data_IF_486581092315
#
_entry.id   IF_486581092315
#
_cell.length_a   1.000
_cell.length_b   1.000
_cell.length_c   1.000
_cell.angle_alpha   90.00
_cell.angle_beta   90.00
_cell.angle_gamma   90.00
#
_symmetry.space_group_name_H-M   'P 1'
#
loop_
_entity.id
_entity.type
_entity.pdbx_description
1 polymer ?
#
# COMPACT_ATOMS: atom_id res chain seq x y z
N UNK A 1 -18.38 -14.19 -3.14
CA UNK A 1 -17.20 -13.12 -2.65
C UNK A 1 -17.55 -12.34 -1.60
N UNK A 2 -16.14 -12.80 -0.54
CA UNK A 2 -16.36 -12.62 0.71
C UNK A 2 -16.77 -11.17 1.24
N UNK A 3 -18.04 -10.56 0.74
CA UNK A 3 -18.54 -9.37 1.89
C UNK A 3 -17.98 -8.95 2.99
N UNK A 4 -17.60 -9.92 3.87
CA UNK A 4 -16.71 -9.80 5.27
C UNK A 4 -15.24 -9.18 5.02
N UNK A 5 -15.30 -9.42 3.83
CA UNK A 5 -13.66 -8.81 4.07
C UNK A 5 -13.42 -7.11 4.18
N UNK A 6 -14.59 -6.82 3.41
CA UNK A 6 -15.10 -5.35 3.11
C UNK A 6 -15.63 -4.62 4.06
N UNK A 7 -16.01 -5.18 5.38
CA UNK A 7 -16.79 -4.46 6.54
C UNK A 7 -15.99 -3.48 7.45
N UNK A 8 -14.70 -3.73 7.49
CA UNK A 8 -13.98 -3.28 8.70
C UNK A 8 -12.84 -3.07 7.71
N UNK A 9 -12.12 -2.29 7.11
CA UNK A 9 -11.12 -1.62 7.15
C UNK A 9 -10.47 -0.68 7.98
N UNK A 10 -11.54 0.22 9.09
CA UNK A 10 -11.03 0.69 9.87
C UNK A 10 -9.74 0.34 10.71
N UNK A 11 -8.82 1.22 11.05
CA UNK A 11 -7.72 0.97 11.87
C UNK A 11 -6.30 0.39 10.85
N UNK A 12 -6.72 0.34 9.71
CA UNK A 12 -5.64 -0.52 8.73
C UNK A 12 -4.92 0.57 8.00
N UNK A 13 -3.50 -0.08 8.08
CA UNK A 13 -2.49 0.51 7.25
C UNK A 13 -2.46 0.78 6.06
N UNK A 14 -2.42 1.57 4.79
CA UNK A 14 -2.35 1.46 3.85
C UNK A 14 -0.70 1.68 2.89
N UNK A 15 -0.51 1.43 2.12
CA UNK A 15 0.17 1.83 0.84
C UNK A 15 -0.61 2.27 -0.71
N UNK A 16 -0.25 2.89 -0.91
CA UNK A 16 -0.87 3.71 -2.09
C UNK A 16 0.45 3.86 -3.31
N UNK A 17 0.41 3.33 -4.19
CA UNK A 17 1.47 3.34 -5.58
C UNK A 17 1.13 4.43 -6.31
N UNK A 18 1.96 5.42 -6.67
CA UNK A 18 1.37 6.47 -7.75
C UNK A 18 1.89 6.35 -9.20
N UNK A 19 1.54 6.71 -10.04
CA UNK A 19 1.97 6.65 -11.19
C UNK A 19 3.04 7.20 -11.75
N UNK A 20 4.12 8.03 -10.94
CA UNK A 20 5.39 7.82 -10.74
C UNK A 20 6.04 7.05 -10.32
N UNK A 21 6.14 6.09 -10.10
CA UNK A 21 6.63 4.85 -9.42
C UNK A 21 6.93 5.42 -8.00
N UNK A 22 6.03 6.16 -7.75
CA UNK A 22 6.66 6.53 -5.63
C UNK A 22 5.20 6.21 -4.98
N UNK A 23 5.31 6.10 -3.73
CA UNK A 23 4.19 5.18 -2.74
C UNK A 23 4.02 6.37 -1.46
N UNK A 24 2.45 6.39 -1.24
CA UNK A 24 2.39 7.14 -0.44
C UNK A 24 1.91 6.09 0.77
N UNK A 25 1.91 6.20 1.86
CA UNK A 25 1.51 5.50 3.50
C UNK A 25 0.55 6.08 4.22
N UNK A 26 -0.30 5.48 4.74
CA UNK A 26 -1.64 6.04 5.76
C UNK A 26 -2.13 4.84 6.36
N UNK A 27 -3.28 5.28 6.99
CA UNK A 27 -4.27 4.87 7.80
C UNK A 27 -5.76 5.07 7.26
N UNK A 28 -6.45 3.51 7.27
CA UNK A 28 -7.65 3.92 7.45
C UNK A 28 -7.86 4.02 8.43
N UNK A 29 -9.18 5.42 8.79
CA UNK A 29 -9.59 6.17 10.50
C UNK A 29 -10.84 5.23 10.55
N UNK A 30 -11.72 5.42 9.71
CA UNK A 30 -13.18 4.71 10.08
C UNK A 30 -13.68 5.15 8.89
N UNK A 31 -14.95 3.80 8.72
CA UNK A 31 -16.17 4.28 7.68
C UNK A 31 -16.86 5.42 7.93
N UNK A 32 -17.12 6.04 7.21
CA UNK A 32 -17.84 7.10 6.71
C UNK A 32 -19.63 7.12 6.16
N UNK A 33 -19.19 6.04 5.40
CA UNK A 33 -20.48 5.91 4.86
C UNK A 33 -20.57 4.29 3.81
N UNK A 34 -21.47 3.47 3.65
CA UNK A 34 -21.44 2.29 2.91
C UNK A 34 -20.48 2.39 2.25
N UNK A 35 -19.38 1.61 1.37
CA UNK A 35 -18.51 2.05 0.95
C UNK A 35 -17.67 2.85 0.72
N UNK A 36 -17.13 3.65 1.21
CA UNK A 36 -16.49 5.15 1.80
C UNK A 36 -15.95 5.20 3.30
N UNK A 37 -14.45 5.72 3.27
CA UNK A 37 -13.61 5.22 4.20
C UNK A 37 -13.05 6.58 4.66
N UNK A 38 -13.05 7.47 5.49
CA UNK A 38 -12.18 8.25 6.15
C UNK A 38 -10.54 7.53 6.38
N UNK A 39 -9.42 8.13 5.01
CA UNK A 39 -8.20 7.74 5.33
C UNK A 39 -7.84 8.83 5.67
N UNK A 40 -6.22 8.58 6.60
CA UNK A 40 -4.76 9.52 6.65
C UNK A 40 -3.87 9.53 5.71
N UNK A 41 -3.62 10.51 4.93
CA UNK A 41 -2.01 10.04 4.62
C UNK A 41 -0.98 10.51 5.92
N UNK A 42 0.43 9.56 5.42
CA UNK A 42 1.39 10.21 6.41
C UNK A 42 2.72 11.23 5.54
N UNK A 43 2.88 11.91 5.67
CA UNK A 43 4.19 12.41 4.98
C UNK A 43 4.03 13.90 5.21
N UNK A 44 2.62 14.72 4.87
CA UNK A 44 2.78 16.22 4.71
C UNK A 44 2.72 16.99 5.97
N UNK A 45 4.02 17.85 6.01
CA UNK A 45 4.18 18.72 7.70
C UNK A 45 2.93 19.39 7.54
N UNK A 46 1.50 19.38 6.88
CA UNK A 46 0.48 20.44 7.63
C UNK A 46 -0.44 19.40 8.06
N UNK A 47 -0.92 19.16 9.23
CA UNK A 47 -1.85 18.56 9.71
C UNK A 47 -3.15 18.40 8.68
N UNK A 48 -2.53 17.73 7.68
CA UNK A 48 -3.86 17.58 6.47
C UNK A 48 -5.26 16.75 6.73
N UNK A 49 -6.20 17.01 6.15
CA UNK A 49 -7.45 16.22 6.76
C UNK A 49 -7.62 15.22 6.54
N UNK A 50 -8.74 14.44 6.99
CA UNK A 50 -9.14 13.39 6.70
C UNK A 50 -9.81 13.23 5.19
N UNK A 51 -9.58 12.33 4.43
CA UNK A 51 -10.12 12.38 3.20
C UNK A 51 -11.04 11.47 2.86
N UNK A 52 -11.81 11.40 1.82
CA UNK A 52 -12.97 10.21 1.99
C UNK A 52 -12.62 9.74 0.59
N UNK A 53 -12.38 8.50 0.51
CA UNK A 53 -12.02 7.07 -0.44
C UNK A 53 -13.11 6.74 -0.42
N UNK A 54 -13.81 5.89 -1.75
CA UNK A 54 -13.98 4.89 -1.82
C UNK A 54 -13.67 3.51 -2.02
N UNK A 55 -14.41 2.66 -1.82
CA UNK A 55 -14.02 1.14 -2.11
C UNK A 55 -13.53 0.88 -3.26
N UNK A 56 -14.10 1.94 -4.49
CA UNK A 56 -13.99 2.06 -5.83
C UNK A 56 -12.42 2.43 -6.17
N UNK A 57 -12.29 3.29 -5.25
CA UNK A 57 -10.59 3.97 -5.56
C UNK A 57 -9.71 3.19 -5.09
N UNK A 58 -10.48 2.60 -3.39
CA UNK A 58 -8.78 1.14 -2.93
C UNK A 58 -9.03 -0.11 -3.77
N UNK A 59 -10.09 -0.39 -4.50
CA UNK A 59 -10.06 -1.23 -5.38
C UNK A 59 -9.30 -1.31 -7.03
N UNK A 60 -9.30 -0.10 -7.19
CA UNK A 60 -8.94 0.39 -8.18
C UNK A 60 -7.06 -0.45 -8.99
N UNK A 61 -7.26 -0.79 -9.93
CA UNK A 61 -5.97 -1.77 -10.60
C UNK A 61 -5.75 -1.10 -12.18
N UNK A 62 -4.07 -1.21 -12.17
CA UNK A 62 -3.27 -0.36 -13.68
C UNK A 62 -4.27 -1.47 -14.33
N UNK A 63 -4.27 -0.48 -15.65
CA UNK A 63 -4.24 -1.28 -17.07
C UNK A 63 -3.64 -2.83 -17.00
N UNK A 64 -2.26 -2.87 -16.13
CA UNK A 64 -1.85 -4.41 -15.69
C UNK A 64 -2.57 -5.36 -14.37
N UNK A 65 -3.39 -5.36 -14.26
CA UNK A 65 -3.85 -5.37 -13.17
C UNK A 65 -2.97 -5.32 -11.51
N UNK A 66 -2.63 -4.31 -11.41
CA UNK A 66 -1.93 -4.25 -10.35
C UNK A 66 -2.64 -3.22 -9.39
N UNK A 67 -3.14 -4.30 -8.41
CA UNK A 67 -3.82 -3.01 -7.40
C UNK A 67 -3.06 -2.00 -6.74
N UNK A 68 -3.13 -0.32 -6.74
CA UNK A 68 -2.66 0.41 -6.73
C UNK A 68 -2.74 0.39 -4.85
N UNK A 69 -3.52 -0.08 -4.21
CA UNK A 69 -4.06 -0.31 -2.74
C UNK A 69 -3.26 -1.45 -2.08
N UNK A 70 -2.72 -1.22 -0.96
CA UNK A 70 -2.42 -2.51 -0.24
C UNK A 70 -2.60 -2.03 1.45
N UNK A 71 -3.26 -2.93 1.87
CA UNK A 71 -3.80 -3.08 3.58
C UNK A 71 -3.01 -3.61 4.22
N UNK A 72 -2.93 -3.19 5.22
CA UNK A 72 -1.70 -4.29 6.38
C UNK A 72 -2.65 -4.09 8.07
N UNK A 73 -2.60 -4.88 8.84
CA UNK A 73 -3.29 -5.10 10.06
C UNK A 73 -2.34 -4.20 10.75
N UNK A 74 -1.27 -3.70 10.90
CA UNK A 74 -0.06 -3.30 11.38
C UNK A 74 0.86 -2.68 10.58
N UNK A 75 1.46 -1.56 11.60
CA UNK A 75 2.84 -0.61 11.07
C UNK A 75 3.50 -1.37 10.63
N UNK A 76 4.22 -2.64 11.67
CA UNK A 76 5.07 -3.27 11.59
C UNK A 76 5.34 -4.20 10.00
N UNK A 77 4.44 -4.89 9.58
CA UNK A 77 3.92 -5.55 8.67
C UNK A 77 4.20 -4.77 7.34
N UNK A 78 3.33 -3.13 7.49
CA UNK A 78 4.02 -2.21 6.40
C UNK A 78 5.15 -1.51 6.08
N UNK A 79 5.80 -1.89 7.27
CA UNK A 79 7.11 -1.09 7.05
C UNK A 79 8.31 -2.09 6.86
N UNK A 80 7.56 -3.46 6.92
CA UNK A 80 8.44 -4.52 6.25
C UNK A 80 8.26 -4.36 5.12
N UNK A 81 7.31 -4.34 4.39
CA UNK A 81 6.88 -4.16 3.20
C UNK A 81 7.08 -3.05 2.22
N UNK A 82 7.41 -1.56 3.28
CA UNK A 82 8.06 -0.34 2.46
C UNK A 82 9.54 -0.78 2.15
N UNK A 83 10.10 -1.44 3.45
CA UNK A 83 11.58 -1.98 3.40
C UNK A 83 12.23 -2.74 2.16
N UNK A 84 11.05 -3.72 1.93
CA UNK A 84 11.44 -4.52 0.91
C UNK A 84 11.11 -3.62 -0.05
N UNK A 85 10.15 -2.79 -0.88
CA UNK A 85 10.22 -2.00 -1.84
C UNK A 85 11.28 -1.38 -1.81
N UNK A 86 11.98 -0.28 -0.73
CA UNK A 86 12.88 0.83 -1.05
C UNK A 86 14.37 -0.34 -0.93
N UNK A 87 14.20 -1.33 -0.79
CA UNK A 87 15.74 -2.21 -0.70
C UNK A 87 15.98 -2.19 -2.47
N UNK A 88 16.26 -1.79 -2.88
CA UNK A 88 17.20 -1.88 -4.41
C UNK A 88 17.50 -3.62 -4.24
N UNK A 89 16.46 -4.20 -5.83
CA UNK A 89 16.67 -5.34 -6.10
C UNK A 89 18.01 -5.40 -6.59
N UNK A 90 19.10 -5.77 -6.09
CA UNK A 90 20.11 -6.56 -6.27
C UNK A 90 19.79 -7.58 -6.71
N UNK A 91 20.44 -7.52 -8.20
CA UNK A 91 20.38 -9.38 -8.42
C UNK A 91 21.47 -9.83 -7.62
N UNK A 92 20.77 -10.22 -7.16
CA UNK A 92 21.86 -11.94 -6.41
C UNK A 92 22.19 -12.25 -8.02
N UNK A 93 23.49 -11.58 -8.20
CA UNK A 93 24.97 -12.63 -8.93
C UNK A 93 25.07 -13.57 -8.14
N UNK A 94 24.62 -14.61 -8.42
CA UNK A 94 25.08 -15.93 -8.29
C UNK A 94 26.37 -15.89 -9.06
N UNK A 95 27.67 -15.48 -8.83
CA UNK A 95 28.76 -15.76 -9.47
C UNK A 95 29.06 -17.12 -10.03
N UNK A 96 28.91 -17.41 -11.25
CA UNK A 96 29.04 -18.05 -12.23
C UNK A 96 30.32 -17.94 -12.57
N UNK A 97 31.11 -17.63 -11.79
CA UNK A 97 32.97 -17.63 -12.27
C UNK A 97 33.01 -19.34 -12.25
N UNK A 98 32.99 -20.00 -13.71
CA UNK A 98 33.53 -21.50 -13.80
C UNK A 98 34.90 -20.92 -13.50
N UNK A 99 36.00 -21.71 -12.90
CA UNK A 99 37.10 -21.46 -12.68
C UNK A 99 37.74 -22.27 -14.03
N UNK A 100 38.54 -21.39 -14.56
CA UNK A 100 39.68 -22.04 -15.97
C UNK A 100 40.41 -23.79 -15.92
N UNK A 101 39.56 -23.86 -16.47
CA UNK A 101 40.84 -25.13 -16.80
C UNK A 101 42.32 -25.18 -17.01
#
# INVERSE_FOLDING_TARGET
MNDKIMDNLSGMYFTVDDGDGSYATGQVIRIATEGAYFVRFEGEEISLPMELVSVGEMLEATDDDYKLWRFFDTIEEREKWTKWLDTPSTPRVISLVRPPK
#
